data_IF_774529629717
#
_entry.id   IF_774529629717
#
_cell.length_a   1.000
_cell.length_b   1.000
_cell.length_c   1.000
_cell.angle_alpha   90.00
_cell.angle_beta   90.00
_cell.angle_gamma   90.00
#
_symmetry.space_group_name_H-M   'P 1'
#
loop_
_entity.id
_entity.type
_entity.pdbx_description
1 polymer ?
#
# COMPACT_ATOMS: atom_id res chain seq x y z
N UNK A 1 -14.54 -18.94 36.25
CA UNK A 1 -13.29 -18.95 35.49
C UNK A 1 -12.79 -17.68 35.21
N UNK A 2 -12.15 -16.88 35.26
CA UNK A 2 -11.89 -15.90 35.35
C UNK A 2 -11.05 -15.41 34.19
N UNK A 3 -11.55 -14.05 33.63
CA UNK A 3 -11.30 -13.10 33.08
C UNK A 3 -9.15 -13.13 32.42
N UNK A 4 -9.02 -14.01 30.90
CA UNK A 4 -8.11 -13.97 30.14
C UNK A 4 -8.30 -12.99 28.71
N UNK A 5 -8.98 -12.51 28.93
CA UNK A 5 -8.96 -10.92 27.84
C UNK A 5 -8.25 -10.26 28.19
N UNK A 6 -6.39 -10.11 28.42
CA UNK A 6 -5.50 -9.17 28.46
C UNK A 6 -6.14 -8.26 27.20
N UNK A 7 -6.46 -7.18 27.07
CA UNK A 7 -6.99 -6.54 25.95
C UNK A 7 -6.27 -5.91 25.18
N UNK A 8 -5.59 -7.11 24.37
CA UNK A 8 -4.60 -6.19 23.36
C UNK A 8 -5.07 -5.42 22.30
N UNK A 9 -4.77 -4.17 22.51
CA UNK A 9 -4.74 -3.25 21.85
C UNK A 9 -4.96 -4.40 20.12
N UNK A 10 -6.41 -4.01 19.68
CA UNK A 10 -6.74 -4.35 18.48
C UNK A 10 -5.81 -3.77 17.24
N UNK A 11 -5.06 -3.06 17.23
CA UNK A 11 -3.61 -1.94 16.71
C UNK A 11 -2.51 -2.93 15.74
N UNK A 12 -2.82 -4.72 16.44
CA UNK A 12 -1.77 -5.49 15.97
C UNK A 12 -2.73 -6.28 14.28
N UNK A 13 -4.15 -6.18 14.76
CA UNK A 13 -5.24 -6.60 13.67
C UNK A 13 -5.81 -5.66 12.61
N UNK A 14 -5.22 -4.39 12.95
CA UNK A 14 -5.33 -3.09 12.08
C UNK A 14 -4.00 -3.73 11.13
N UNK A 15 -3.13 -3.56 11.99
CA UNK A 15 -1.56 -3.59 10.46
C UNK A 15 -1.66 -4.99 9.78
N UNK A 16 -1.80 -6.19 10.78
CA UNK A 16 -2.04 -7.53 9.88
C UNK A 16 -3.19 -7.37 8.59
N UNK A 17 -3.96 -6.78 9.06
CA UNK A 17 -5.47 -6.47 7.67
C UNK A 17 -4.96 -5.52 6.91
N UNK A 18 -3.90 -4.65 6.88
CA UNK A 18 -3.50 -3.39 6.13
C UNK A 18 -2.51 -4.66 5.32
N UNK A 19 -1.67 -5.10 5.67
CA UNK A 19 -0.51 -6.29 4.99
C UNK A 19 -1.17 -6.99 4.05
N UNK A 20 -2.73 -7.94 4.75
CA UNK A 20 -3.06 -8.80 3.90
C UNK A 20 -3.27 -9.03 2.73
N UNK A 21 -3.54 -7.86 1.70
CA UNK A 21 -3.56 -7.43 0.52
C UNK A 21 -2.26 -8.01 -0.23
N UNK A 22 -1.37 -6.90 0.27
CA UNK A 22 -0.03 -7.37 -0.20
C UNK A 22 0.48 -8.45 -0.25
N UNK A 23 0.66 -9.61 1.10
CA UNK A 23 1.03 -11.05 1.14
C UNK A 23 0.14 -11.76 0.74
N UNK A 24 -1.32 -11.80 0.43
CA UNK A 24 -2.11 -12.77 -0.81
C UNK A 24 -1.59 -12.27 -1.96
N UNK A 25 -1.10 -11.08 -2.46
CA UNK A 25 -0.89 -10.85 -4.10
C UNK A 25 0.43 -11.79 -4.39
N UNK A 26 1.37 -11.72 -3.36
CA UNK A 26 2.77 -11.85 -3.22
C UNK A 26 2.83 -13.22 -3.42
N UNK A 27 1.94 -14.19 -2.36
CA UNK A 27 1.90 -15.61 -2.66
C UNK A 27 1.05 -15.88 -4.11
N UNK A 28 -0.07 -15.20 -4.56
CA UNK A 28 -0.58 -16.07 -6.02
C UNK A 28 0.02 -15.35 -7.15
N UNK A 29 0.88 -14.55 -7.35
CA UNK A 29 1.65 -13.58 -8.14
C UNK A 29 2.97 -14.21 -8.35
N UNK A 30 3.58 -14.56 -7.39
CA UNK A 30 4.99 -14.86 -7.54
C UNK A 30 5.79 -13.64 -6.95
N UNK A 31 5.67 -12.80 -7.02
CA UNK A 31 5.88 -11.27 -6.33
C UNK A 31 6.85 -10.79 -7.66
N UNK A 32 7.84 -10.01 -7.56
CA UNK A 32 8.93 -9.67 -8.98
C UNK A 32 10.24 -10.59 -9.25
N UNK A 33 10.16 -10.13 -10.53
CA UNK A 33 11.19 -11.01 -11.05
C UNK A 33 12.58 -10.46 -11.65
N UNK A 34 12.58 -8.81 -11.01
CA UNK A 34 13.46 -7.69 -11.36
C UNK A 34 13.73 -6.81 -10.11
N UNK A 35 15.23 -6.23 -10.25
CA UNK A 35 14.94 -5.53 -9.02
C UNK A 35 14.36 -4.22 -9.26
N UNK A 36 14.01 -3.45 -10.19
CA UNK A 36 13.51 -2.46 -10.75
C UNK A 36 12.00 -2.98 -10.16
N UNK A 37 11.11 -3.63 -11.04
CA UNK A 37 10.15 -4.49 -10.36
C UNK A 37 9.51 -4.60 -8.74
N UNK A 38 10.67 -4.91 -8.26
CA UNK A 38 10.72 -4.81 -6.31
C UNK A 38 11.01 -3.61 -5.84
N UNK A 39 11.51 -2.40 -6.19
CA UNK A 39 11.58 -1.23 -6.00
C UNK A 39 10.26 -0.29 -6.51
N UNK A 40 9.59 -0.61 -7.72
CA UNK A 40 8.77 -0.42 -8.10
C UNK A 40 7.27 -0.63 -7.03
N UNK A 41 7.44 -1.86 -6.96
CA UNK A 41 6.29 -2.27 -5.96
C UNK A 41 6.62 -2.16 -4.06
N UNK A 42 7.50 -2.20 -4.30
CA UNK A 42 8.04 -1.40 -2.93
C UNK A 42 7.23 -0.19 -2.29
N UNK A 43 7.30 0.72 -3.33
CA UNK A 43 6.89 2.11 -3.68
C UNK A 43 5.28 2.57 -3.66
N UNK A 44 5.32 1.38 -4.69
CA UNK A 44 3.77 1.57 -4.88
C UNK A 44 2.32 1.31 -3.93
N UNK A 45 2.94 -0.17 -3.02
CA UNK A 45 2.35 -0.55 -1.64
C UNK A 45 2.43 0.48 -0.90
N UNK A 46 3.53 1.30 -0.27
CA UNK A 46 3.73 2.19 0.56
C UNK A 46 2.05 3.32 0.26
N UNK A 47 2.52 4.00 -1.17
CA UNK A 47 1.63 4.39 -1.41
C UNK A 47 0.10 4.02 -1.18
N UNK A 48 -0.03 2.89 -1.90
CA UNK A 48 -1.67 2.74 -1.90
C UNK A 48 -2.14 2.47 -0.56
N UNK A 49 -0.79 1.73 0.81
CA UNK A 49 -1.62 1.96 1.98
C UNK A 49 -1.57 3.46 2.47
N UNK A 50 -1.04 4.22 2.38
CA UNK A 50 -1.07 5.37 3.32
C UNK A 50 -2.47 6.26 2.50
N UNK A 51 -2.88 6.03 1.16
CA UNK A 51 -3.66 6.33 0.37
C UNK A 51 -5.18 6.13 1.01
N UNK A 52 -5.17 4.35 1.33
CA UNK A 52 -5.76 3.87 1.97
C UNK A 52 -6.05 4.34 3.56
N UNK A 53 -5.16 4.86 4.12
CA UNK A 53 -5.55 5.06 5.74
C UNK A 53 -6.19 6.47 5.70
N UNK A 54 -5.51 7.81 4.51
CA UNK A 54 -6.30 8.37 4.60
C UNK A 54 -7.67 9.02 4.22
N UNK A 55 -8.24 7.78 3.40
CA UNK A 55 -9.33 7.87 2.72
C UNK A 55 -9.62 8.03 1.02
N UNK A 56 -8.21 8.19 0.60
CA UNK A 56 -8.30 9.25 -0.60
C UNK A 56 -8.41 7.92 -1.58
N UNK A 57 -8.67 8.42 -3.11
CA UNK A 57 -8.43 7.48 -4.07
C UNK A 57 -7.11 7.32 -4.79
N UNK A 58 -7.02 5.96 -5.02
CA UNK A 58 -5.92 5.12 -5.29
C UNK A 58 -5.25 5.54 -6.85
N UNK A 59 -6.59 5.20 -7.44
CA UNK A 59 -6.28 5.18 -9.27
C UNK A 59 -5.57 6.48 -9.42
N UNK A 60 -6.77 8.08 -9.03
CA UNK A 60 -6.12 8.74 -9.71
C UNK A 60 -4.60 9.39 -9.43
N UNK A 61 -4.51 9.69 -8.26
CA UNK A 61 -2.66 9.52 -7.48
C UNK A 61 -2.00 9.19 -8.75
N UNK A 62 -2.25 6.87 -8.56
CA UNK A 62 -1.40 6.55 -9.36
C UNK A 62 -1.19 7.58 -11.12
N UNK A 63 -2.58 7.80 -11.50
CA UNK A 63 -2.72 8.22 -13.04
C UNK A 63 -1.86 9.47 -12.82
N UNK A 64 -1.96 10.38 -11.64
CA UNK A 64 -1.34 11.78 -12.31
C UNK A 64 0.42 11.56 -12.04
N UNK A 65 0.80 11.11 -11.14
CA UNK A 65 2.15 10.36 -10.85
C UNK A 65 2.58 9.59 -12.23
N UNK A 66 2.27 8.92 -12.94
CA UNK A 66 2.17 8.50 -14.38
C UNK A 66 2.35 9.47 -15.28
N UNK A 67 1.23 10.73 -14.98
CA UNK A 67 1.51 11.49 -16.01
C UNK A 67 2.95 12.70 -15.90
N UNK A 68 2.68 13.15 -14.54
CA UNK A 68 3.64 13.61 -13.91
C UNK A 68 5.17 13.46 -14.70
N UNK A 69 5.50 12.36 -14.70
CA UNK A 69 6.40 11.60 -15.51
C UNK A 69 6.85 12.09 -16.65
N UNK A 70 5.93 12.09 -17.80
CA UNK A 70 5.79 12.12 -19.40
C UNK A 70 5.46 13.26 -19.68
N UNK A 71 4.55 14.52 -18.72
CA UNK A 71 4.02 15.52 -18.85
C UNK A 71 4.96 16.72 -18.11
N UNK A 72 5.53 17.78 -18.42
CA UNK A 72 6.33 18.73 -17.72
C UNK A 72 5.17 19.35 -16.55
N UNK A 73 3.94 19.96 -17.17
CA UNK A 73 3.12 20.46 -16.74
C UNK A 73 1.88 19.97 -16.06
N UNK A 74 2.43 18.70 -15.90
CA UNK A 74 1.18 17.90 -14.66
C UNK A 74 1.92 18.14 -13.76
N UNK A 75 1.76 18.13 -12.56
CA UNK A 75 2.60 18.33 -10.98
C UNK A 75 2.50 17.27 -10.04
N UNK A 76 3.34 16.35 -9.73
CA UNK A 76 3.54 15.08 -8.81
C UNK A 76 2.64 15.34 -7.96
N UNK A 77 1.69 14.01 -7.54
CA UNK A 77 1.12 13.85 -6.69
C UNK A 77 1.54 13.89 -5.32
N UNK A 78 0.72 14.53 -4.50
CA UNK A 78 1.39 14.46 -2.79
C UNK A 78 0.62 13.59 -1.91
N UNK A 79 1.23 12.66 -1.57
CA UNK A 79 0.24 11.58 -0.48
C UNK A 79 -0.15 12.55 0.89
#
# INVERSE_FOLDING_TARGET
>A
MKSFLHAISLTNNIAERSLRHIVLWRKTSYGTQSQEGSRFMERAVSVWMTLKEQGKEVFPFFFQAYQSTYHPQVTAPVI
#
